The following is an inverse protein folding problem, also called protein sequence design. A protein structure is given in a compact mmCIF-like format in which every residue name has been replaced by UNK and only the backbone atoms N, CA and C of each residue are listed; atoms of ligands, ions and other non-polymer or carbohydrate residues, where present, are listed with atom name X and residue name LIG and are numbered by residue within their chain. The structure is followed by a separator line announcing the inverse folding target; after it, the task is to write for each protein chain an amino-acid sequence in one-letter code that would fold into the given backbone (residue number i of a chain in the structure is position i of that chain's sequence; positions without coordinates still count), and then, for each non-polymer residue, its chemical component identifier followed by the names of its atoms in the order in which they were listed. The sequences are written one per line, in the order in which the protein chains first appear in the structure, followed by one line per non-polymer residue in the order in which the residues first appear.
data_IF_312473756652
#
_entry.id   IF_312473756652
#
_cell.length_a   1.000
_cell.length_b   1.000
_cell.length_c   1.000
_cell.angle_alpha   90.00
_cell.angle_beta   90.00
_cell.angle_gamma   90.00
#
_symmetry.space_group_name_H-M   'P 1'
#
loop_
_entity.id
_entity.type
_entity.pdbx_description
1 polymer ?
#
# COMPACT_ATOMS: atom_id res chain seq x y z
N UNK A 1 6.71 -3.23 -12.89
CA UNK A 1 7.55 -2.42 -11.85
C UNK A 1 7.14 -1.38 -11.47
N UNK A 2 6.70 -1.48 -10.11
CA UNK A 2 6.81 -0.16 -9.21
C UNK A 2 7.80 0.08 -8.64
N UNK A 3 8.71 1.06 -8.68
CA UNK A 3 10.30 1.46 -7.96
C UNK A 3 9.37 2.16 -6.65
N UNK A 4 9.60 0.99 -5.75
CA UNK A 4 9.03 1.25 -4.13
C UNK A 4 9.90 0.79 -3.09
N UNK A 5 10.74 2.11 -2.39
CA UNK A 5 11.67 1.22 -1.08
C UNK A 5 10.37 1.06 0.07
N UNK A 6 11.25 -0.02 0.74
CA UNK A 6 10.74 -0.56 1.68
C UNK A 6 10.52 -0.04 3.44
N UNK A 7 10.31 1.12 3.35
CA UNK A 7 10.69 2.13 4.40
C UNK A 7 9.18 2.57 4.46
N UNK A 8 9.16 3.48 5.91
CA UNK A 8 8.16 4.37 6.48
C UNK A 8 7.91 5.73 5.58
N UNK A 9 8.97 5.81 4.89
CA UNK A 9 9.26 7.55 4.03
C UNK A 9 8.63 7.32 2.90
N UNK A 10 8.94 5.95 2.68
CA UNK A 10 8.20 5.63 1.11
C UNK A 10 6.75 6.53 0.67
N UNK A 11 6.08 6.89 -0.61
CA UNK A 11 4.91 7.18 -0.98
C UNK A 11 4.51 6.23 -1.97
N UNK A 12 3.55 5.42 -0.89
CA UNK A 12 3.04 3.98 -1.21
C UNK A 12 1.70 4.53 -2.43
N UNK A 13 1.09 5.18 -1.53
CA UNK A 13 -0.49 5.40 -1.58
C UNK A 13 -0.53 6.30 -2.95
N UNK A 14 0.60 6.76 -3.76
CA UNK A 14 0.20 7.34 -4.70
C UNK A 14 -0.14 6.00 -5.85
N UNK A 15 0.35 4.72 -6.04
CA UNK A 15 0.14 3.55 -6.62
C UNK A 15 -1.10 2.92 -6.49
N UNK A 16 -1.74 3.65 -5.37
CA UNK A 16 -3.11 2.15 -5.26
C UNK A 16 -4.00 2.57 -6.15
N UNK A 17 -4.57 3.48 -6.32
CA UNK A 17 -5.51 3.52 -7.84
C UNK A 17 -5.24 2.91 -9.02
N UNK A 18 -3.78 3.40 -9.46
CA UNK A 18 -3.15 2.24 -10.53
C UNK A 18 -3.19 1.18 -10.31
N UNK A 19 -2.85 0.71 -9.47
CA UNK A 19 -2.75 -1.10 -9.05
C UNK A 19 -3.87 -1.44 -8.78
N UNK A 20 -5.02 -0.89 -8.24
CA UNK A 20 -6.33 -1.24 -7.98
C UNK A 20 -6.89 -1.64 -9.47
N UNK A 21 -6.47 -0.40 -10.63
CA UNK A 21 -7.57 -0.88 -11.65
C UNK A 21 -6.51 -2.00 -12.97
N UNK A 22 -5.20 -2.22 -12.22
CA UNK A 22 -5.14 -3.27 -12.92
C UNK A 22 -5.13 -4.29 -12.52
N UNK A 23 -5.30 -4.75 -11.16
CA UNK A 23 -5.45 -5.88 -10.23
C UNK A 23 -7.33 -6.23 -10.60
N UNK A 24 -7.96 -5.35 -10.78
CA UNK A 24 -9.17 -5.49 -10.81
C UNK A 24 -9.63 -5.84 -12.59
N UNK A 25 -9.41 -5.36 -13.24
CA UNK A 25 -9.74 -5.86 -14.77
C UNK A 25 -8.64 -7.23 -15.12
N UNK A 26 -7.50 -7.66 -14.52
CA UNK A 26 -7.06 -8.52 -14.74
C UNK A 26 -8.08 -9.80 -14.19
N UNK A 27 -8.55 -9.48 -12.78
CA UNK A 27 -9.40 -10.37 -12.50
C UNK A 27 -10.90 -10.70 -13.05
N UNK A 28 -11.03 -9.49 -13.24
CA UNK A 28 -12.96 -9.48 -14.15
C UNK A 28 -12.44 -9.64 -15.77
N UNK A 29 -11.44 -10.40 -16.20
CA UNK A 29 -11.00 -11.10 -17.21
C UNK A 29 -10.60 -11.97 -17.30
N UNK A 30 -11.11 -12.88 -16.26
CA UNK A 30 -10.84 -14.25 -15.57
C UNK A 30 -9.26 -14.82 -15.62
N UNK A 31 -8.53 -13.61 -15.58
CA UNK A 31 -7.09 -14.13 -15.34
C UNK A 31 -6.76 -14.22 -13.72
N UNK A 32 -5.49 -14.96 -14.08
CA UNK A 32 -4.92 -15.33 -12.23
C UNK A 32 -3.42 -14.17 -12.86
N UNK A 33 -3.18 -13.63 -11.56
CA UNK A 33 -2.21 -12.39 -11.49
C UNK A 33 -1.29 -12.75 -9.86
N UNK A 34 -0.03 -12.00 -9.80
CA UNK A 34 0.64 -12.34 -8.60
C UNK A 34 1.63 -11.21 -8.71
N UNK A 35 1.04 -10.20 -7.22
CA UNK A 35 1.40 -9.37 -6.73
C UNK A 35 2.59 -9.70 -5.47
N UNK A 36 3.94 -8.88 -6.09
CA UNK A 36 5.26 -9.86 -5.05
C UNK A 36 6.40 -8.54 -4.86
N UNK A 37 6.49 -8.22 -3.55
CA UNK A 37 8.04 -7.81 -3.70
C UNK A 37 9.12 -8.67 -3.36
N UNK A 38 10.30 -7.92 -2.52
CA UNK A 38 11.26 -8.72 -2.10
C UNK A 38 10.92 -10.12 -0.94
N UNK A 39 10.20 -9.67 -0.02
CA UNK A 39 10.29 -10.42 1.14
C UNK A 39 8.37 -11.10 0.82
N UNK A 40 7.74 -10.80 0.15
CA UNK A 40 6.69 -10.43 0.71
C UNK A 40 5.75 -9.88 2.00
N UNK A 41 6.10 -9.52 2.63
CA UNK A 41 5.98 -9.33 3.94
C UNK A 41 5.30 -7.77 4.02
N UNK A 42 5.61 -6.82 3.29
CA UNK A 42 5.33 -5.67 3.46
C UNK A 42 4.66 -4.31 2.31
N UNK A 43 5.58 -4.35 1.10
CA UNK A 43 5.09 -3.50 -0.16
C UNK A 43 4.36 -4.22 -0.56
N UNK A 44 4.51 -5.66 -1.25
CA UNK A 44 3.20 -5.96 -2.13
C UNK A 44 1.95 -6.26 -1.59
N UNK A 45 1.66 -6.88 0.15
CA UNK A 45 0.53 -6.92 0.54
C UNK A 45 0.11 -5.60 1.11
N UNK A 46 1.18 -4.34 1.50
CA UNK A 46 -0.08 -2.95 1.55
C UNK A 46 -0.51 -3.01 -0.04
N UNK A 47 -0.14 -3.01 -1.23
CA UNK A 47 -0.84 -2.89 -2.29
C UNK A 47 -2.05 -3.83 -2.56
N UNK A 48 -2.00 -4.85 -1.65
CA UNK A 48 -3.71 -6.20 -1.56
C UNK A 48 -4.03 -5.56 -0.78
N UNK A 49 -3.92 -4.70 0.44
CA UNK A 49 -4.62 -4.03 1.45
C UNK A 49 -5.37 -2.88 0.84
N UNK A 50 -4.42 -2.32 -0.14
CA UNK A 50 -5.58 -1.10 -0.24
C UNK A 50 -6.24 -1.43 -1.72
N UNK A 51 -6.48 -2.75 -1.75
CA UNK A 51 -6.67 -3.01 -2.98
C UNK A 51 -8.54 -3.98 -2.27
N UNK A 52 -8.61 -4.62 -1.47
CA UNK A 52 -9.15 -4.71 -0.86
C UNK A 52 -10.66 -3.96 0.05
N UNK A 53 -9.28 -2.99 0.51
CA UNK A 53 -10.29 -1.72 1.56
C UNK A 53 -11.06 -1.03 0.12
N UNK A 54 -10.57 -0.47 -1.20
CA UNK A 54 -11.73 0.02 -2.17
C UNK A 54 -12.59 -0.81 -3.01
N UNK A 55 -12.29 -1.96 -2.90
CA UNK A 55 -12.88 -3.06 -3.47
C UNK A 55 -14.36 -3.57 -2.87
N UNK A 56 -13.92 -3.61 -1.15
CA UNK A 56 -14.92 -3.85 -0.27
C UNK A 56 -15.70 -2.78 0.71
N UNK A 57 -14.95 -1.90 0.47
CA UNK A 57 -14.92 -0.47 1.62
C UNK A 57 -14.40 -0.64 2.97
N UNK A 58 -13.71 -2.00 3.18
CA UNK A 58 -13.11 -2.41 4.42
C UNK A 58 -11.39 -1.51 5.06
N UNK A 59 -11.75 -1.54 6.26
CA UNK A 59 -10.44 -0.38 7.02
C UNK A 59 -9.46 -1.42 6.90
N UNK A 60 -8.52 -0.43 7.25
CA UNK A 60 -7.33 -1.04 7.27
C UNK A 60 -6.60 -2.35 7.55
N UNK A 61 -7.48 -2.73 9.26
CA UNK A 61 -7.14 -3.33 9.81
C UNK A 61 -8.26 -4.70 9.47
N UNK A 62 -9.05 -4.93 8.75
CA UNK A 62 -9.97 -5.57 8.63
C UNK A 62 -9.08 -6.57 7.22
N UNK A 63 -8.98 -5.63 6.17
CA UNK A 63 -8.42 -6.02 5.27
C UNK A 63 -6.97 -6.70 5.63
N UNK A 64 -6.24 -6.26 6.24
CA UNK A 64 -5.25 -7.09 6.63
C UNK A 64 -5.43 -8.03 7.12
N UNK A 65 -6.17 -8.19 7.86
CA UNK A 65 -6.49 -9.39 8.45
C UNK A 65 -7.30 -10.72 7.69
N UNK A 66 -7.75 -10.22 7.22
CA UNK A 66 -7.92 -10.81 5.97
C UNK A 66 -6.78 -11.88 5.03
N UNK A 67 -5.71 -11.18 4.81
CA UNK A 67 -4.56 -11.29 4.29
C UNK A 67 -3.73 -12.56 5.28
N UNK A 68 -4.04 -11.91 6.63
CA UNK A 68 -3.23 -12.85 7.55
C UNK A 68 -3.48 -14.25 7.30
N UNK A 69 -5.19 -14.82 7.47
CA UNK A 69 -5.67 -15.67 7.03
C UNK A 69 -5.13 -16.61 6.42
N UNK A 70 -4.20 -16.09 5.33
CA UNK A 70 -3.62 -16.97 4.55
C UNK A 70 -2.45 -16.74 4.55
N UNK A 71 -1.40 -15.73 5.26
CA UNK A 71 -0.29 -15.11 5.21
C UNK A 71 -0.24 -14.78 6.49
N UNK A 72 -0.10 -15.54 7.63
CA UNK A 72 0.45 -14.93 8.96
C UNK A 72 1.35 -13.82 9.19
N UNK A 73 2.30 -14.15 8.17
CA UNK A 73 3.70 -13.12 8.17
C UNK A 73 3.59 -12.12 7.88
N UNK A 74 2.99 -11.58 7.22
CA UNK A 74 2.62 -10.09 6.37
C UNK A 74 2.42 -9.13 7.64
N UNK A 75 3.29 -8.16 7.40
CA UNK A 75 3.43 -6.84 8.19
C UNK A 75 3.66 -6.00 7.54
N UNK A 76 3.17 -4.85 6.97
CA UNK A 76 3.46 -3.81 6.30
C UNK A 76 3.97 -3.15 7.00
N UNK A 77 5.21 -1.53 6.92
CA UNK A 77 5.70 -1.20 7.79
C UNK A 77 4.61 -0.16 8.25
N UNK A 78 5.14 0.69 9.16
CA UNK A 78 3.99 1.70 10.46
C UNK A 78 3.66 3.06 9.34
N UNK A 79 4.52 3.21 7.94
CA UNK A 79 4.94 4.22 7.70
C UNK A 79 2.89 4.07 6.44
N UNK A 80 3.73 2.61 5.48
CA UNK A 80 2.85 2.15 4.83
C UNK A 80 1.02 1.78 5.98
N UNK A 81 1.08 1.61 6.83
CA UNK A 81 -0.23 1.35 7.42
C UNK A 81 -0.90 2.79 7.88
N UNK A 82 0.23 3.64 7.94
CA UNK A 82 -0.88 5.19 7.99
C UNK A 82 -0.86 5.88 6.43
N UNK A 83 -0.09 5.50 5.45
CA UNK A 83 -0.86 5.80 4.28
C UNK A 83 -1.97 5.18 4.04
N UNK A 84 -2.28 3.69 4.51
CA UNK A 84 -3.66 2.97 3.88
C UNK A 84 -4.70 3.26 4.85
N UNK A 85 -4.23 4.25 6.25
CA UNK A 85 -5.39 4.73 6.97
C UNK A 85 -5.80 6.29 6.09
N UNK A 86 -4.71 6.86 5.76
CA UNK A 86 -5.44 8.56 5.22
C UNK A 86 -6.05 7.92 3.99
N UNK A 87 -5.87 6.93 2.77
CA UNK A 87 -6.32 6.59 2.10
C UNK A 87 -8.18 6.36 2.30
N UNK A 88 -8.25 5.95 3.34
CA UNK A 88 -9.46 5.25 4.05
C UNK A 88 -10.51 6.70 4.04
N UNK A 89 -9.52 7.88 4.76
CA UNK A 89 -10.08 9.00 5.22
C UNK A 89 -9.88 9.59 3.73
N UNK A 90 -9.65 9.58 2.60
CA UNK A 90 -9.52 10.38 1.46
C UNK A 90 -10.64 9.49 0.45
N UNK A 91 -11.71 8.29 1.12
CA UNK A 91 -12.90 8.02 0.78
C UNK A 91 -12.03 6.76 -0.33
N UNK A 92 -10.99 5.99 -0.15
CA UNK A 92 -10.64 5.14 -0.84
C UNK A 92 -10.39 5.51 -2.27
N UNK A 93 -9.69 6.96 -2.47
CA UNK A 93 -9.32 7.26 -3.72
C UNK A 93 -7.91 8.23 -3.82
N UNK A 94 -6.86 8.07 -4.30
CA UNK A 94 -6.04 9.05 -4.35
C UNK A 94 -6.12 9.97 -5.02
N UNK A 95 -6.20 11.62 -4.05
CA UNK A 95 -6.05 12.92 -4.55
C UNK A 95 -4.43 13.63 -3.69
N UNK A 96 -4.07 14.01 -5.09
CA UNK A 96 -2.77 15.06 -4.42
C UNK A 96 -2.86 16.13 -3.58
N UNK A 97 -4.17 16.70 -4.22
CA UNK A 97 -5.37 17.76 -3.73
C UNK A 97 -5.61 17.39 -2.79
N UNK A 98 -5.95 16.57 -1.94
CA UNK A 98 -6.82 16.62 -0.64
C UNK A 98 -6.08 17.18 0.57
N UNK A 99 -6.60 18.07 1.47
CA UNK A 99 -5.89 18.68 2.49
C UNK A 99 -5.39 18.14 3.42
N UNK A 100 -6.12 16.68 4.06
CA UNK A 100 -5.35 15.75 4.68
C UNK A 100 -4.05 14.75 3.91
N UNK A 101 -3.91 14.52 2.52
CA UNK A 101 -2.90 14.19 1.95
C UNK A 101 -1.49 15.88 2.14
N UNK A 102 -2.00 16.52 1.42
CA UNK A 102 -0.99 17.47 1.90
C UNK A 102 -0.56 17.71 3.09
N UNK A 103 -1.37 17.34 3.96
CA UNK A 103 -0.75 18.12 5.63
C UNK A 103 -0.38 16.32 5.79
N UNK A 104 -0.53 15.19 5.71
CA UNK A 104 0.50 14.00 5.90
C UNK A 104 1.57 14.23 5.16
N UNK A 105 1.97 14.67 4.52
CA UNK A 105 3.51 15.12 3.39
C UNK A 105 4.22 15.74 4.10
N UNK A 106 3.52 17.48 5.13
CA UNK A 106 4.06 18.37 5.65
C UNK A 106 4.74 18.37 6.91
N UNK A 107 4.04 17.06 7.83
CA UNK A 107 4.27 15.90 8.80
C UNK A 107 5.30 14.92 8.26
N UNK A 108 4.94 14.17 7.07
CA UNK A 108 5.78 12.68 6.97
C UNK A 108 6.36 13.32 5.49
N UNK A 109 7.53 13.82 5.19
CA UNK A 109 8.47 14.15 4.65
C UNK A 109 8.91 12.99 3.72
N UNK A 110 8.78 12.84 2.46
CA UNK A 110 8.55 11.34 1.53
C UNK A 110 10.09 11.83 1.08
N UNK A 111 11.06 10.66 1.42
CA UNK A 111 12.18 10.22 0.61
C UNK A 111 12.08 9.26 0.17
N UNK A 112 11.92 9.14 -1.48
CA UNK A 112 11.62 8.03 -2.53
C UNK A 112 13.51 7.36 -2.69
N UNK A 113 14.34 8.21 -2.27
CA UNK A 113 15.48 8.09 -2.41
C UNK A 113 16.52 7.07 -1.45
N UNK A 114 15.92 6.95 -0.32
CA UNK A 114 16.80 5.79 0.52
C UNK A 114 16.80 4.48 0.37
N UNK A 115 17.29 3.42 -0.61
CA UNK A 115 17.74 2.52 -0.82
C UNK A 115 18.24 2.27 0.52
N UNK A 116 17.62 1.47 1.72
CA UNK A 116 18.46 1.12 2.97
C UNK A 116 19.12 0.07 2.49
N UNK A 117 20.52 0.32 2.34
CA UNK A 117 21.30 -1.24 2.42
C UNK A 117 22.42 -0.04 3.27
N UNK A 118 22.15 -0.27 4.55
CA UNK A 118 23.55 0.01 5.72
C UNK A 118 23.31 -0.77 7.03
N UNK A 119 22.33 -1.13 7.82
CA UNK A 119 22.09 -1.47 8.75
C UNK A 119 21.19 -2.82 9.27
N UNK A 120 22.16 -4.27 8.23
CA UNK A 120 22.55 -4.96 9.10
C UNK A 120 24.05 -5.98 8.26
N UNK A 121 24.51 -5.27 10.06
CA UNK A 121 25.91 -5.67 10.44
C UNK A 121 25.51 -7.19 11.30
#
# INVERSE_FOLDING_TARGET
IIPIADNPEANIIQCFDETFEFIDSTLAAGNHLLVHCLAGVSRSPTVVVAYLMKKRRLRAKEALALIKQSRPFVNPNPGFMDQLRLYQKMGYQYDPLDPEYIEFHKSHPLNADHAGHSEYK
#
